data_IF_131318644618
#
_entry.id   IF_131318644618
#
_cell.length_a   1.000
_cell.length_b   1.000
_cell.length_c   1.000
_cell.angle_alpha   90.00
_cell.angle_beta   90.00
_cell.angle_gamma   90.00
#
_symmetry.space_group_name_H-M   'P 1'
#
loop_
_entity.id
_entity.type
_entity.pdbx_description
1 polymer ?
#
# COMPACT_ATOMS: atom_id res chain seq x y z
N UNK A 1 -44.95 -33.21 22.21
CA UNK A 1 -43.58 -34.40 22.23
C UNK A 1 -43.56 -34.74 21.15
N UNK A 2 -42.27 -34.26 20.56
CA UNK A 2 -41.33 -35.14 19.38
C UNK A 2 -40.34 -34.43 18.64
N UNK A 3 -39.18 -34.78 18.83
CA UNK A 3 -37.59 -34.64 19.06
C UNK A 3 -37.74 -34.57 17.82
N UNK A 4 -36.97 -33.61 16.49
CA UNK A 4 -36.45 -34.04 15.67
C UNK A 4 -34.76 -33.77 15.63
N UNK A 5 -34.47 -34.72 16.01
CA UNK A 5 -32.66 -34.85 15.91
C UNK A 5 -32.42 -34.33 14.57
N UNK A 6 -31.53 -33.34 14.44
CA UNK A 6 -30.78 -32.74 12.81
C UNK A 6 -29.21 -33.14 13.21
N UNK A 7 -28.81 -34.03 12.44
CA UNK A 7 -28.01 -34.70 12.25
C UNK A 7 -27.28 -33.86 11.03
N UNK A 8 -25.96 -32.82 12.05
CA UNK A 8 -25.37 -32.40 10.66
C UNK A 8 -24.34 -33.22 10.10
N UNK A 9 -24.38 -33.69 8.88
CA UNK A 9 -23.35 -34.26 8.04
C UNK A 9 -22.44 -33.28 8.25
N UNK A 10 -21.18 -33.42 8.33
CA UNK A 10 -20.18 -32.53 8.22
C UNK A 10 -19.12 -33.34 7.04
N UNK A 11 -19.62 -32.47 6.30
CA UNK A 11 -18.90 -32.89 4.93
C UNK A 11 -17.52 -32.09 4.94
N UNK A 12 -16.67 -33.21 5.26
CA UNK A 12 -15.06 -32.62 5.60
C UNK A 12 -14.43 -32.72 3.80
N UNK A 13 -14.39 -31.30 3.47
CA UNK A 13 -13.48 -31.12 2.34
C UNK A 13 -12.21 -31.01 2.61
N UNK A 14 -11.97 -32.03 2.37
CA UNK A 14 -10.51 -32.53 2.13
C UNK A 14 -10.00 -31.35 1.36
N UNK A 15 -9.12 -30.54 1.41
CA UNK A 15 -8.76 -29.73 0.67
C UNK A 15 -7.08 -30.74 0.45
N UNK A 16 -7.48 -31.23 -0.68
CA UNK A 16 -5.84 -31.64 -1.23
C UNK A 16 -5.15 -30.21 -1.33
N UNK A 17 -3.55 -29.89 -0.05
CA UNK A 17 -3.07 -28.95 -0.09
C UNK A 17 -2.76 -28.51 -1.68
N UNK A 18 -2.99 -28.18 -2.86
CA UNK A 18 -2.76 -27.30 -3.44
C UNK A 18 -1.31 -26.25 -2.92
N UNK A 19 -0.43 -26.54 -3.96
CA UNK A 19 0.25 -25.84 -3.45
C UNK A 19 0.08 -24.09 -3.71
N UNK A 20 0.18 -24.04 -2.80
CA UNK A 20 -0.37 -21.54 -2.74
C UNK A 20 0.50 -21.50 -3.97
N UNK A 21 -0.52 -20.89 -5.10
CA UNK A 21 0.24 -19.51 -6.19
C UNK A 21 0.23 -18.17 -5.42
N UNK A 22 0.66 -17.41 -6.14
CA UNK A 22 0.91 -16.12 -5.73
C UNK A 22 -0.47 -15.66 -6.03
N UNK A 23 -1.64 -15.95 -7.44
CA UNK A 23 -3.03 -15.44 -7.08
C UNK A 23 -3.89 -15.80 -5.63
N UNK A 24 -3.75 -17.15 -5.05
CA UNK A 24 -3.93 -17.48 -3.85
C UNK A 24 -3.61 -16.91 -2.78
N UNK A 25 -2.33 -16.25 -2.62
CA UNK A 25 -1.54 -15.44 -1.52
C UNK A 25 -1.87 -14.14 -1.53
N UNK A 26 -1.97 -13.71 -2.79
CA UNK A 26 -3.12 -12.50 -3.15
C UNK A 26 -4.44 -12.42 -2.36
N UNK A 27 -5.18 -13.20 -2.59
CA UNK A 27 -6.41 -13.08 -1.80
C UNK A 27 -6.63 -13.62 -0.36
N UNK A 28 -5.55 -14.00 0.12
CA UNK A 28 -5.52 -14.69 1.67
C UNK A 28 -5.26 -12.59 1.96
N UNK A 29 -4.12 -12.53 0.83
CA UNK A 29 -3.41 -11.20 1.49
C UNK A 29 -5.17 -10.15 1.83
N UNK A 30 -5.59 -9.76 0.61
CA UNK A 30 -6.66 -9.41 0.70
C UNK A 30 -7.60 -9.41 1.63
N UNK A 31 -7.75 -10.60 2.19
CA UNK A 31 -8.67 -10.49 3.17
C UNK A 31 -7.99 -10.14 4.80
N UNK A 32 -6.91 -10.40 4.41
CA UNK A 32 -6.34 -10.55 6.02
C UNK A 32 -5.09 -9.41 6.10
N UNK A 33 -4.57 -8.44 5.62
CA UNK A 33 -3.72 -7.17 5.77
C UNK A 33 -4.43 -6.10 6.06
N UNK A 34 -4.00 -5.48 6.89
CA UNK A 34 -4.45 -4.93 8.03
C UNK A 34 -4.00 -3.25 7.57
N UNK A 35 -2.89 -3.15 6.88
CA UNK A 35 -2.68 -1.86 5.85
C UNK A 35 -3.92 -1.67 5.09
N UNK A 36 -4.24 -3.02 3.87
CA UNK A 36 -5.07 -2.63 3.10
C UNK A 36 -6.36 -2.04 4.15
N UNK A 37 -7.14 -3.21 4.90
CA UNK A 37 -8.02 -2.68 5.65
C UNK A 37 -8.16 -1.26 6.16
N UNK A 38 -6.79 -0.88 6.68
CA UNK A 38 -6.60 0.38 7.04
C UNK A 38 -7.22 1.79 5.68
N UNK A 39 -6.57 1.25 4.63
CA UNK A 39 -6.91 1.73 3.20
C UNK A 39 -8.31 2.17 3.15
N UNK A 40 -9.17 0.68 3.24
CA UNK A 40 -10.29 1.11 2.75
C UNK A 40 -11.63 1.27 3.76
N UNK A 41 -11.18 1.51 5.28
CA UNK A 41 -11.64 2.04 5.98
C UNK A 41 -11.45 3.42 5.72
N UNK A 42 -10.13 4.18 5.57
CA UNK A 42 -10.13 5.12 4.96
C UNK A 42 -11.00 5.92 3.55
N UNK A 43 -10.71 5.34 2.81
CA UNK A 43 -11.74 5.38 1.94
C UNK A 43 -13.15 5.59 1.73
N UNK A 44 -14.33 4.65 3.35
CA UNK A 44 -14.94 4.59 3.43
C UNK A 44 -15.53 5.83 4.47
N UNK A 45 -14.19 6.44 5.38
CA UNK A 45 -14.57 7.87 5.80
C UNK A 45 -14.16 9.08 4.64
N UNK A 46 -13.68 8.67 4.00
CA UNK A 46 -13.35 9.54 2.68
C UNK A 46 -14.83 10.01 2.07
N UNK A 47 -15.56 9.44 1.59
CA UNK A 47 -16.71 8.48 1.19
C UNK A 47 -18.04 9.83 1.70
N UNK A 48 -17.59 9.97 3.31
CA UNK A 48 -18.34 10.39 4.13
C UNK A 48 -18.42 12.21 3.80
N UNK A 49 -17.46 12.73 3.11
CA UNK A 49 -17.05 14.34 2.96
C UNK A 49 -18.36 14.94 2.42
N UNK A 50 -19.05 13.69 1.30
CA UNK A 50 -20.05 14.24 0.70
C UNK A 50 -21.39 14.14 1.16
N UNK A 51 -21.65 13.79 2.11
CA UNK A 51 -22.80 13.72 2.49
C UNK A 51 -22.60 14.92 4.31
N UNK A 52 -21.46 15.16 4.63
CA UNK A 52 -20.95 16.02 5.97
C UNK A 52 -21.19 17.38 4.89
N UNK A 53 -20.75 18.21 3.86
CA UNK A 53 -20.45 19.15 2.96
C UNK A 53 -21.87 19.22 2.44
N UNK A 54 -22.93 18.35 2.27
CA UNK A 54 -24.22 18.57 1.74
C UNK A 54 -24.76 18.53 2.63
N UNK A 55 -24.70 18.25 4.35
CA UNK A 55 -25.52 18.84 5.11
C UNK A 55 -25.40 20.28 5.58
N UNK A 56 -24.43 20.99 5.13
CA UNK A 56 -24.35 22.63 4.80
C UNK A 56 -25.40 23.40 3.68
N UNK A 57 -26.20 22.43 3.16
CA UNK A 57 -27.17 22.96 2.57
C UNK A 57 -28.57 22.66 2.86
N UNK A 58 -28.72 21.43 3.45
CA UNK A 58 -29.73 21.17 4.14
C UNK A 58 -30.30 21.82 5.41
N UNK A 59 -31.59 21.76 5.58
CA UNK A 59 -32.30 22.17 6.87
C UNK A 59 -31.37 21.70 7.73
N UNK A 60 -31.30 22.77 8.89
CA UNK A 60 -30.64 22.67 10.32
C UNK A 60 -31.42 22.70 11.07
N UNK A 61 -31.87 21.82 12.10
CA UNK A 61 -32.56 21.74 13.04
C UNK A 61 -32.24 21.40 14.88
N UNK A 62 -32.09 23.02 15.46
CA UNK A 62 -32.00 22.93 17.22
C UNK A 62 -32.89 22.76 18.37
N UNK A 63 -32.76 21.84 19.07
CA UNK A 63 -33.47 22.46 20.35
C UNK A 63 -32.01 22.68 21.45
N UNK A 64 -32.47 23.98 22.18
CA UNK A 64 -31.90 24.10 23.46
C UNK A 64 -33.55 24.46 24.46
N UNK A 65 -32.71 23.87 25.91
CA UNK A 65 -33.09 24.20 26.76
C UNK A 65 -32.22 25.49 27.71
N UNK A 66 -32.66 25.90 29.02
CA UNK A 66 -31.50 26.64 29.57
C UNK A 66 -32.29 27.08 30.89
N UNK A 67 -32.40 26.99 31.91
CA UNK A 67 -32.44 27.91 33.61
C UNK A 67 -31.43 28.79 33.91
N UNK A 68 -31.68 30.00 34.28
CA UNK A 68 -30.74 31.04 34.50
C UNK A 68 -31.60 31.58 35.45
N UNK A 69 -30.20 31.43 36.93
CA UNK A 69 -30.60 31.84 38.14
C UNK A 69 -30.02 33.73 37.58
N UNK A 70 -31.17 34.56 37.55
CA UNK A 70 -30.65 36.28 37.88
C UNK A 70 -30.44 36.92 39.29
N UNK A 71 -29.66 37.22 39.79
CA UNK A 71 -29.36 37.94 40.47
C UNK A 71 -28.91 39.86 40.39
N UNK A 72 -30.00 40.35 39.81
CA UNK A 72 -30.05 41.76 38.97
C UNK A 72 -30.44 42.96 40.06
N UNK A 73 -29.65 44.06 40.86
CA UNK A 73 -30.20 45.13 41.01
C UNK A 73 -30.08 46.18 40.46
N UNK A 74 -31.29 46.65 40.41
CA UNK A 74 -31.80 47.27 39.38
C UNK A 74 -32.50 48.93 40.28
N UNK A 75 -31.69 50.03 39.81
CA UNK A 75 -31.80 51.34 40.05
C UNK A 75 -33.55 51.64 39.91
N UNK A 76 -34.58 51.07 39.05
CA UNK A 76 -35.82 51.14 38.90
C UNK A 76 -36.88 50.13 39.55
N UNK A 77 -35.82 48.98 40.15
CA UNK A 77 -37.17 47.91 40.77
C UNK A 77 -36.24 47.25 42.06
N UNK A 78 -35.11 47.67 42.19
CA UNK A 78 -34.29 47.28 43.68
C UNK A 78 -33.76 45.55 43.54
N UNK A 79 -33.50 45.08 44.27
CA UNK A 79 -32.44 43.47 43.96
C UNK A 79 -34.15 42.90 43.58
N UNK A 80 -33.67 42.42 42.46
CA UNK A 80 -34.67 41.02 41.94
C UNK A 80 -33.74 39.94 42.09
N UNK A 81 -34.26 38.82 42.19
CA UNK A 81 -33.99 37.58 42.23
C UNK A 81 -34.36 36.35 41.72
N UNK A 82 -34.75 35.91 40.66
CA UNK A 82 -35.66 35.01 39.98
C UNK A 82 -34.76 34.05 39.19
N UNK A 83 -35.29 33.08 38.33
CA UNK A 83 -35.01 32.12 37.56
C UNK A 83 -35.61 32.17 36.52
N UNK A 84 -34.76 32.46 35.24
CA UNK A 84 -35.61 32.46 33.96
C UNK A 84 -35.24 30.95 33.51
N UNK A 85 -36.27 30.28 32.55
CA UNK A 85 -36.51 29.46 32.39
C UNK A 85 -36.69 29.41 30.82
N UNK A 86 -35.65 28.95 29.57
CA UNK A 86 -36.52 29.05 27.96
C UNK A 86 -36.18 27.36 28.13
N UNK A 87 -37.19 27.26 26.64
CA UNK A 87 -37.01 25.83 25.88
C UNK A 87 -37.36 26.39 24.30
N UNK A 88 -36.30 26.30 23.27
CA UNK A 88 -36.46 26.95 21.66
C UNK A 88 -36.23 25.47 21.10
N UNK A 89 -36.90 25.56 19.86
CA UNK A 89 -36.58 24.59 18.57
C UNK A 89 -36.43 25.91 17.28
N UNK A 90 -35.24 26.03 17.06
CA UNK A 90 -34.63 26.64 16.09
C UNK A 90 -34.79 25.61 14.05
N UNK A 91 -34.91 26.33 13.49
CA UNK A 91 -35.02 25.77 12.09
C UNK A 91 -34.02 26.77 11.19
N UNK A 92 -32.91 26.61 10.83
CA UNK A 92 -32.25 27.26 9.57
C UNK A 92 -31.80 26.62 8.23
N UNK A 93 -32.90 27.47 7.53
CA UNK A 93 -32.42 26.80 5.73
C UNK A 93 -31.55 27.45 5.59
N UNK A 94 -30.61 27.46 4.89
CA UNK A 94 -29.87 28.09 3.94
C UNK A 94 -30.29 28.22 2.52
N UNK A 95 -30.76 29.22 2.09
CA UNK A 95 -30.78 29.58 0.68
C UNK A 95 -29.84 29.82 0.05
N UNK A 96 -28.95 30.46 0.21
CA UNK A 96 -28.05 31.04 -0.58
C UNK A 96 -26.68 30.92 0.56
N UNK A 97 -25.91 30.47 -0.32
CA UNK A 97 -24.51 30.35 1.15
C UNK A 97 -23.26 29.66 -0.31
N UNK A 98 -22.73 30.81 -1.08
CA UNK A 98 -21.65 30.30 -1.72
C UNK A 98 -20.59 29.38 -1.28
N UNK A 99 -20.27 29.94 0.17
CA UNK A 99 -18.98 29.13 0.73
C UNK A 99 -19.76 27.18 0.48
N UNK A 100 -20.96 27.13 1.20
CA UNK A 100 -21.18 26.12 0.88
C UNK A 100 -21.31 25.01 -0.14
N UNK A 101 -21.98 25.72 -1.28
CA UNK A 101 -21.89 25.22 -2.58
C UNK A 101 -19.99 24.74 -2.80
N UNK A 102 -19.36 26.08 -2.82
CA UNK A 102 -17.89 25.24 -2.74
C UNK A 102 -17.57 24.34 -2.10
N UNK A 103 -17.65 24.34 -1.10
CA UNK A 103 -17.33 23.10 0.14
C UNK A 103 -17.86 21.89 -0.49
N UNK A 104 -19.19 21.72 -1.30
CA UNK A 104 -19.57 20.64 -1.40
C UNK A 104 -18.89 20.22 -2.71
N UNK A 105 -18.28 21.09 -3.70
CA UNK A 105 -17.84 20.92 -5.24
C UNK A 105 -16.06 19.95 -4.31
N UNK A 106 -15.79 21.32 -3.58
CA UNK A 106 -14.69 20.59 -3.19
C UNK A 106 -14.46 19.32 -2.53
N UNK A 107 -15.90 18.40 -1.81
CA UNK A 107 -15.98 17.57 -0.87
C UNK A 107 -15.75 16.18 -2.15
N UNK A 108 -16.60 16.48 -3.46
CA UNK A 108 -16.60 15.38 -4.61
C UNK A 108 -14.55 15.31 -4.87
N UNK A 109 -14.35 16.39 -5.08
CA UNK A 109 -12.70 15.85 -5.28
C UNK A 109 -12.26 15.56 -3.92
N UNK A 110 -12.29 15.37 -2.95
CA UNK A 110 -12.10 14.60 -1.51
C UNK A 110 -12.25 13.50 -2.09
N UNK A 111 -13.65 12.80 -2.44
CA UNK A 111 -14.16 11.51 -2.94
C UNK A 111 -12.58 11.10 -4.04
N UNK A 112 -12.67 11.56 -4.80
CA UNK A 112 -11.92 10.97 -6.11
C UNK A 112 -10.12 11.19 -5.48
N UNK A 113 -9.60 12.13 -4.42
CA UNK A 113 -8.34 11.89 -3.42
C UNK A 113 -9.00 10.33 -2.87
N UNK A 114 -9.90 10.13 -2.30
CA UNK A 114 -9.94 8.72 -1.01
C UNK A 114 -9.69 7.92 -2.34
N UNK A 115 -10.59 7.54 -3.39
CA UNK A 115 -10.42 6.53 -4.48
C UNK A 115 -9.31 6.15 -5.10
N UNK A 116 -8.59 7.11 -5.21
CA UNK A 116 -7.07 7.29 -6.37
C UNK A 116 -6.33 7.02 -4.98
N UNK A 117 -6.14 6.44 -3.86
CA UNK A 117 -5.55 6.26 -2.75
C UNK A 117 -5.62 5.09 -2.45
N UNK A 118 -6.87 4.80 -2.43
CA UNK A 118 -7.33 3.11 -1.87
C UNK A 118 -6.79 2.06 -3.61
N UNK A 119 -6.95 2.74 -4.23
CA UNK A 119 -6.13 2.54 -6.00
C UNK A 119 -4.68 2.04 -5.51
N UNK A 120 -4.39 3.12 -5.02
CA UNK A 120 -2.67 2.70 -5.08
C UNK A 120 -2.65 1.53 -3.89
N UNK A 121 -2.78 2.06 -2.46
CA UNK A 121 -3.13 0.90 -1.81
C UNK A 121 -3.40 -0.65 -2.64
N UNK A 122 -3.90 -0.72 -3.04
CA UNK A 122 -4.55 -2.17 -4.25
C UNK A 122 -3.36 -2.38 -4.74
N UNK A 123 -2.62 -2.12 -5.50
CA UNK A 123 -1.15 -1.94 -6.21
C UNK A 123 -0.26 -2.13 -5.03
N UNK A 124 -0.25 -1.58 -4.40
CA UNK A 124 0.83 -1.96 -3.49
C UNK A 124 0.92 -3.06 -2.57
N UNK A 125 -0.28 -3.66 -2.19
CA UNK A 125 -0.66 -4.78 -1.79
C UNK A 125 -0.18 -5.74 -2.78
N UNK A 126 -0.84 -5.71 -3.99
CA UNK A 126 0.02 -6.42 -5.41
C UNK A 126 1.80 -6.61 -5.46
N UNK A 127 1.87 -5.85 -5.38
CA UNK A 127 3.76 -5.83 -5.44
C UNK A 127 4.33 -6.34 -3.70
N UNK A 128 3.43 -6.08 -2.64
CA UNK A 128 3.99 -6.57 -1.18
C UNK A 128 3.86 -7.45 -1.31
N UNK A 129 2.49 -8.49 -1.74
CA UNK A 129 2.43 -9.72 -1.72
C UNK A 129 3.26 -10.66 -2.57
N UNK A 130 3.75 -10.10 -4.10
CA UNK A 130 5.05 -10.55 -5.01
C UNK A 130 5.65 -10.88 -4.47
N UNK A 131 6.68 -9.05 -4.01
CA UNK A 131 8.22 -9.20 -3.23
C UNK A 131 8.06 -10.36 -2.23
N UNK A 132 7.20 -10.49 -1.48
CA UNK A 132 7.43 -11.11 -0.38
C UNK A 132 7.41 -12.61 -0.28
N UNK A 133 6.44 -12.96 -1.75
CA UNK A 133 6.58 -14.21 -2.37
C UNK A 133 7.46 -14.60 -2.38
N UNK A 134 8.08 -14.23 -3.32
CA UNK A 134 9.83 -14.29 -4.79
C UNK A 134 10.48 -14.07 -3.23
N UNK A 135 10.60 -13.40 -2.60
CA UNK A 135 11.87 -13.45 -1.18
C UNK A 135 11.55 -14.91 -0.61
N UNK A 136 10.64 -15.66 -0.30
CA UNK A 136 10.52 -16.23 -0.07
C UNK A 136 11.09 -17.92 -0.76
N UNK A 137 10.68 -17.75 -1.97
CA UNK A 137 11.15 -18.44 -3.01
C UNK A 137 12.62 -18.36 -3.30
N UNK A 138 12.86 -17.15 -3.58
CA UNK A 138 14.67 -17.08 -3.50
C UNK A 138 15.39 -17.75 -2.39
N UNK A 139 14.68 -17.60 -1.28
CA UNK A 139 15.70 -18.01 -0.01
C UNK A 139 15.73 -20.11 -0.27
N UNK A 140 14.48 -19.83 -0.53
CA UNK A 140 14.51 -21.80 -0.63
C UNK A 140 15.25 -22.15 -1.44
N UNK A 141 15.34 -21.39 -2.53
CA UNK A 141 16.37 -21.82 -3.51
C UNK A 141 18.18 -21.70 -2.96
N UNK A 142 18.06 -20.50 -2.52
CA UNK A 142 19.48 -20.11 -1.40
C UNK A 142 19.86 -21.42 -0.99
N UNK A 143 18.90 -21.89 -0.26
CA UNK A 143 19.15 -22.67 0.77
C UNK A 143 19.62 -24.04 0.09
N UNK A 144 18.83 -25.04 -1.12
CA UNK A 144 18.76 -25.54 -1.81
C UNK A 144 20.09 -25.74 -2.31
N UNK A 145 20.73 -24.92 -3.49
CA UNK A 145 21.96 -24.50 -3.47
C UNK A 145 23.40 -24.74 -2.68
N UNK A 146 23.00 -24.23 -1.22
CA UNK A 146 24.12 -23.70 -0.24
C UNK A 146 23.80 -25.53 -0.06
N UNK A 147 23.13 -26.03 0.58
CA UNK A 147 22.94 -27.63 0.56
C UNK A 147 23.44 -28.69 -0.30
N UNK A 148 22.91 -28.41 -1.91
CA UNK A 148 24.11 -29.17 -2.60
C UNK A 148 25.45 -28.40 -3.03
N UNK A 149 26.06 -27.62 -2.70
CA UNK A 149 27.26 -27.08 -2.87
C UNK A 149 27.60 -27.90 -1.39
N UNK A 150 27.47 -27.80 -0.12
CA UNK A 150 27.81 -28.75 0.98
C UNK A 150 27.95 -30.29 0.77
N UNK A 151 27.10 -30.48 0.33
CA UNK A 151 27.27 -32.09 -0.42
C UNK A 151 28.48 -32.65 -1.67
N UNK A 152 28.44 -31.52 -2.31
CA UNK A 152 29.60 -31.58 -3.15
C UNK A 152 31.08 -31.34 -1.93
N UNK A 153 30.95 -30.49 -1.40
CA UNK A 153 31.73 -29.80 -0.56
C UNK A 153 32.70 -31.42 0.44
N UNK A 154 31.63 -31.66 0.85
CA UNK A 154 31.85 -33.41 1.75
C UNK A 154 32.16 -34.48 1.10
N UNK A 155 31.90 -34.53 -0.67
CA UNK A 155 32.12 -35.71 -1.06
C UNK A 155 34.11 -35.78 -1.48
N UNK A 156 34.37 -34.47 -1.85
CA UNK A 156 35.83 -33.27 -2.06
C UNK A 156 36.73 -33.56 -0.59
N UNK A 157 36.20 -33.34 0.12
CA UNK A 157 36.82 -33.10 1.41
C UNK A 157 36.87 -35.14 2.07
N UNK A 158 36.34 -35.77 1.37
CA UNK A 158 36.19 -37.43 1.76
C UNK A 158 36.99 -38.02 0.74
N UNK A 159 37.23 -37.48 -0.19
CA UNK A 159 38.05 -37.80 -1.47
C UNK A 159 39.83 -37.24 -0.92
N UNK A 160 39.97 -35.72 -0.63
CA UNK A 160 40.87 -35.26 0.20
C UNK A 160 41.77 -36.35 1.12
N UNK A 161 41.16 -36.39 1.87
CA UNK A 161 41.47 -37.14 2.86
C UNK A 161 42.10 -38.82 3.00
N UNK A 162 41.34 -39.81 2.17
CA UNK A 162 41.95 -40.82 1.80
C UNK A 162 43.24 -40.40 0.30
N UNK A 163 43.28 -39.28 -0.06
CA UNK A 163 44.33 -39.38 -0.89
C UNK A 163 45.50 -38.82 -0.32
N UNK A 164 45.35 -38.21 0.81
CA UNK A 164 46.53 -38.11 1.57
C UNK A 164 46.91 -39.21 2.56
N UNK A 165 46.01 -39.91 3.05
CA UNK A 165 46.12 -41.40 3.55
C UNK A 165 47.19 -42.00 3.06
N UNK A 166 46.67 -42.05 1.01
CA UNK A 166 47.57 -42.82 0.25
C UNK A 166 48.92 -42.51 0.07
N UNK A 167 49.07 -41.28 0.62
CA UNK A 167 50.27 -40.38 0.37
C UNK A 167 50.16 -39.63 -1.33
N UNK A 168 48.99 -39.73 -1.84
CA UNK A 168 48.68 -38.96 -3.18
C UNK A 168 48.18 -37.65 -3.61
N UNK A 169 48.10 -36.81 -2.09
CA UNK A 169 47.63 -35.59 -1.85
C UNK A 169 48.74 -34.68 -0.40
N UNK A 170 48.26 -33.58 -0.36
CA UNK A 170 48.75 -33.16 0.88
C UNK A 170 48.04 -32.86 1.95
N UNK A 171 48.45 -32.15 3.22
CA UNK A 171 47.93 -32.12 4.23
C UNK A 171 46.79 -31.07 3.64
N UNK A 172 47.43 -30.27 3.33
CA UNK A 172 47.67 -28.81 2.83
C UNK A 172 45.71 -28.72 1.77
N UNK A 173 45.54 -29.74 1.01
CA UNK A 173 44.61 -30.00 0.25
C UNK A 173 43.16 -30.53 1.20
N UNK A 174 43.34 -31.64 2.50
CA UNK A 174 42.53 -31.87 3.07
C UNK A 174 42.08 -31.00 4.34
N UNK A 175 42.99 -29.94 4.44
CA UNK A 175 42.70 -29.01 5.78
C UNK A 175 41.67 -27.55 4.93
N UNK A 176 42.14 -27.23 3.61
CA UNK A 176 41.22 -26.37 2.71
C UNK A 176 39.93 -27.02 2.46
N UNK A 177 39.67 -28.49 2.18
CA UNK A 177 38.62 -28.95 1.97
C UNK A 177 37.92 -28.93 3.04
N UNK A 178 38.47 -29.24 4.37
CA UNK A 178 37.85 -28.87 6.08
C UNK A 178 37.40 -27.41 6.09
N UNK A 179 37.93 -26.47 5.72
CA UNK A 179 37.88 -24.98 5.67
C UNK A 179 36.36 -25.00 4.57
N UNK A 180 36.45 -25.72 3.72
CA UNK A 180 35.42 -25.11 2.99
C UNK A 180 34.17 -25.75 3.01
N UNK A 181 34.35 -27.03 3.61
CA UNK A 181 33.32 -27.70 4.43
C UNK A 181 32.40 -26.79 5.80
N UNK A 182 33.73 -26.30 6.58
CA UNK A 182 33.34 -25.42 8.05
C UNK A 182 32.56 -24.43 7.08
N UNK A 183 33.46 -23.46 6.40
CA UNK A 183 32.32 -22.41 5.73
C UNK A 183 30.89 -22.20 5.41
N UNK A 184 30.64 -23.92 4.80
CA UNK A 184 29.43 -23.84 4.06
C UNK A 184 28.12 -24.78 5.28
N UNK A 185 28.56 -25.09 6.04
CA UNK A 185 27.79 -25.46 7.15
C UNK A 185 27.49 -23.79 7.77
N UNK A 186 28.47 -23.68 8.23
CA UNK A 186 27.66 -22.30 8.60
C UNK A 186 26.97 -20.90 7.64
N UNK A 187 27.21 -21.05 6.14
CA UNK A 187 26.24 -20.34 4.99
C UNK A 187 24.95 -20.96 5.57
N UNK A 188 24.94 -22.99 5.61
CA UNK A 188 23.43 -23.20 5.54
C UNK A 188 22.62 -22.71 6.90
N UNK A 189 23.35 -22.72 8.10
CA UNK A 189 22.62 -22.22 9.28
C UNK A 189 22.04 -20.32 9.12
N UNK A 190 22.61 -19.66 8.46
CA UNK A 190 22.47 -18.83 7.67
C UNK A 190 21.16 -18.75 6.55
N UNK A 191 21.24 -19.57 5.84
CA UNK A 191 20.15 -19.42 4.81
C UNK A 191 18.92 -20.08 5.52
N UNK A 192 19.08 -20.91 6.55
CA UNK A 192 17.88 -21.37 6.99
C UNK A 192 16.99 -20.52 8.17
N UNK A 193 18.05 -19.27 8.78
CA UNK A 193 17.86 -18.43 9.25
C UNK A 193 17.02 -17.50 8.50
N UNK A 194 17.61 -16.85 7.50
CA UNK A 194 16.76 -16.04 6.27
C UNK A 194 15.18 -16.69 5.88
N UNK A 195 15.36 -17.67 5.53
CA UNK A 195 14.45 -18.26 5.13
C UNK A 195 13.00 -18.51 6.10
N UNK A 196 13.49 -18.44 7.47
CA UNK A 196 12.72 -18.53 8.61
C UNK A 196 12.10 -17.03 8.62
N UNK A 197 12.81 -16.53 8.48
CA UNK A 197 12.27 -14.59 8.34
C UNK A 197 11.53 -14.47 7.17
N UNK A 198 12.16 -14.30 6.01
CA UNK A 198 11.06 -14.79 4.72
C UNK A 198 9.88 -15.03 4.81
N UNK A 199 9.74 -16.44 5.08
CA UNK A 199 8.43 -16.81 5.56
C UNK A 199 7.50 -16.15 6.63
N UNK A 200 8.04 -15.99 7.72
CA UNK A 200 7.64 -15.17 8.67
C UNK A 200 6.99 -13.05 8.01
N UNK A 201 7.89 -12.74 6.86
CA UNK A 201 7.14 -11.33 6.71
C UNK A 201 5.91 -11.88 6.00
N UNK A 202 6.05 -13.06 5.06
CA UNK A 202 4.97 -13.21 4.05
C UNK A 202 4.00 -13.53 4.93
N UNK A 203 4.11 -14.35 6.38
CA UNK A 203 2.88 -14.64 7.00
C UNK A 203 2.12 -13.44 7.98
N UNK A 204 3.12 -12.24 7.99
CA UNK A 204 2.56 -11.01 8.43
C UNK A 204 1.78 -10.43 7.40
N UNK A 205 1.92 -10.41 6.53
CA UNK A 205 1.18 -10.20 4.75
C UNK A 205 -0.43 -10.61 5.02
N UNK A 206 -0.48 -12.20 4.83
CA UNK A 206 -1.24 -12.91 4.66
C UNK A 206 -2.32 -13.63 5.59
N UNK A 207 -1.49 -12.81 7.17
CA UNK A 207 -2.26 -13.41 8.19
C UNK A 207 -2.19 -14.99 9.07
N UNK A 208 -1.70 -15.67 8.03
CA UNK A 208 -1.47 -17.12 8.44
C UNK A 208 -0.87 -17.81 7.57
N UNK A 209 -0.19 -19.29 8.21
CA UNK A 209 0.86 -19.42 7.38
C UNK A 209 0.32 -20.01 6.37
N UNK A 210 1.29 -19.95 5.11
CA UNK A 210 1.27 -20.23 4.05
C UNK A 210 1.45 -22.06 3.84
N UNK A 211 1.09 -22.91 3.23
CA UNK A 211 1.39 -24.09 2.79
C UNK A 211 2.24 -24.18 2.14
N UNK A 212 2.76 -24.57 0.97
CA UNK A 212 3.84 -25.16 0.45
C UNK A 212 3.79 -24.79 -0.97
N UNK A 213 4.69 -23.72 -1.08
CA UNK A 213 4.43 -22.45 -2.00
C UNK A 213 4.66 -22.80 -3.45
N UNK A 214 3.96 -22.64 -4.68
CA UNK A 214 4.59 -23.21 -6.11
C UNK A 214 5.42 -22.42 -6.15
N UNK A 215 6.26 -22.93 -6.68
CA UNK A 215 7.75 -22.79 -7.18
C UNK A 215 8.23 -22.55 -8.80
N UNK A 216 8.94 -21.44 -9.08
CA UNK A 216 9.59 -21.10 -10.37
C UNK A 216 10.06 -22.33 -11.26
N UNK A 217 8.88 -22.73 -12.70
CA UNK A 217 9.65 -23.44 -13.31
C UNK A 217 10.68 -23.43 -14.34
N UNK A 218 11.04 -23.95 -15.44
CA UNK A 218 11.96 -23.94 -16.21
C UNK A 218 11.63 -23.15 -17.01
N UNK A 219 10.54 -22.82 -17.68
CA UNK A 219 9.66 -22.00 -18.47
C UNK A 219 9.88 -20.59 -19.04
N UNK A 220 10.36 -19.63 -17.75
CA UNK A 220 10.25 -18.65 -18.10
C UNK A 220 11.29 -18.29 -19.19
N UNK A 221 10.85 -17.44 -20.02
CA UNK A 221 11.42 -17.14 -21.19
C UNK A 221 11.14 -15.52 -21.07
N UNK A 222 12.26 -14.83 -20.48
CA UNK A 222 12.04 -13.22 -20.58
C UNK A 222 12.07 -12.78 -22.05
N UNK A 223 10.94 -11.63 -21.66
CA UNK A 223 10.43 -10.84 -23.58
C UNK A 223 10.52 -9.73 -22.85
N UNK A 224 10.57 -8.63 -23.96
CA UNK A 224 11.01 -7.36 -24.08
C UNK A 224 9.03 -6.92 -23.30
N UNK A 225 9.00 -5.58 -22.53
CA UNK A 225 7.72 -4.96 -22.15
C UNK A 225 6.98 -5.00 -23.49
N UNK A 226 5.61 -4.73 -24.00
CA UNK A 226 4.60 -4.68 -24.71
C UNK A 226 3.65 -3.20 -24.45
N UNK A 227 3.86 -2.59 -24.75
CA UNK A 227 4.82 -1.55 -25.99
C UNK A 227 6.34 -2.09 -25.61
N UNK A 228 7.16 -1.44 -26.47
CA UNK A 228 8.65 -1.37 -26.54
C UNK A 228 9.26 -0.01 -26.44
N UNK A 229 8.20 0.74 -26.14
CA UNK A 229 8.75 2.36 -26.15
C UNK A 229 8.86 2.50 -25.25
N UNK A 230 9.35 3.21 -24.33
CA UNK A 230 9.93 4.00 -23.58
C UNK A 230 8.74 4.90 -23.05
N UNK A 231 8.46 5.80 -23.96
CA UNK A 231 7.36 7.31 -24.15
C UNK A 231 5.69 6.29 -23.83
N UNK A 232 5.55 5.48 -24.79
CA UNK A 232 4.50 4.85 -24.50
C UNK A 232 4.19 4.55 -22.96
N UNK A 233 4.35 3.87 -22.11
CA UNK A 233 4.79 3.36 -20.89
C UNK A 233 4.85 4.77 -20.22
N UNK A 234 5.32 5.76 -20.05
CA UNK A 234 5.03 7.06 -19.70
C UNK A 234 3.84 7.73 -19.87
N UNK A 235 3.53 7.79 -21.04
CA UNK A 235 2.12 8.13 -21.28
C UNK A 235 0.94 7.33 -20.73
N UNK A 236 1.17 6.57 -20.62
CA UNK A 236 0.46 5.35 -19.92
C UNK A 236 0.41 5.42 -18.20
N UNK A 237 1.24 6.02 -17.97
CA UNK A 237 1.59 6.39 -16.42
C UNK A 237 1.18 7.32 -15.89
N UNK A 238 1.01 8.39 -17.02
CA UNK A 238 0.31 9.94 -16.93
C UNK A 238 -1.00 9.83 -17.12
N UNK A 239 -1.66 8.70 -17.80
CA UNK A 239 -2.89 8.93 -17.55
C UNK A 239 -3.78 8.30 -16.54
N UNK A 240 -3.02 6.99 -16.24
CA UNK A 240 -3.40 5.90 -15.28
C UNK A 240 -2.70 6.10 -13.94
N UNK A 241 -1.79 6.66 -13.95
CA UNK A 241 -1.57 6.37 -12.15
C UNK A 241 -2.55 7.44 -10.95
N UNK A 242 -2.22 6.21 -9.88
CA UNK A 242 -3.69 6.43 -9.45
C UNK A 242 -2.76 8.20 -8.45
N UNK A 243 -1.82 7.90 -8.32
CA UNK A 243 -0.91 8.86 -7.73
C UNK A 243 -1.11 10.20 -8.10
N UNK A 244 -1.14 10.36 -8.93
CA UNK A 244 -0.77 11.53 -10.18
C UNK A 244 -2.65 11.70 -10.10
N UNK A 245 -3.78 11.21 -10.38
CA UNK A 245 -4.96 11.14 -10.01
C UNK A 245 -5.26 12.14 -8.31
N UNK A 246 -4.63 11.45 -7.55
CA UNK A 246 -4.95 11.96 -6.19
C UNK A 246 -4.10 13.63 -6.25
N UNK A 247 -3.19 13.72 -6.74
CA UNK A 247 -2.67 15.12 -6.88
C UNK A 247 -2.92 15.75 -7.92
N UNK A 248 -3.99 15.48 -8.99
CA UNK A 248 -4.38 16.63 -9.68
C UNK A 248 -6.01 17.13 -9.26
N UNK A 249 -6.45 16.30 -8.32
CA UNK A 249 -7.72 15.90 -7.59
C UNK A 249 -6.92 16.91 -6.14
N UNK A 250 -6.18 17.32 -5.65
CA UNK A 250 -6.09 17.72 -4.62
C UNK A 250 -5.84 19.58 -4.97
N UNK A 251 -4.77 19.51 -6.88
CA UNK A 251 -4.92 20.88 -6.98
C UNK A 251 -6.12 21.33 -7.55
N UNK A 252 -7.54 20.93 -7.67
CA UNK A 252 -8.76 21.05 -7.71
C UNK A 252 -9.15 21.28 -6.53
N UNK A 253 -8.72 21.27 -5.64
CA UNK A 253 -9.30 21.08 -4.28
C UNK A 253 -9.13 22.44 -3.94
N UNK A 254 -7.60 23.19 -4.32
CA UNK A 254 -6.82 24.33 -3.79
C UNK A 254 -7.63 25.06 -5.07
N UNK A 255 -7.83 25.02 -5.75
CA UNK A 255 -8.48 25.93 -6.67
C UNK A 255 -9.90 26.54 -6.54
N UNK A 256 -10.44 25.46 -5.68
CA UNK A 256 -11.79 25.77 -5.32
C UNK A 256 -11.69 26.58 -3.84
N UNK A 257 -10.98 26.18 -3.27
CA UNK A 257 -10.37 27.05 -1.95
C UNK A 257 -10.20 28.91 -2.13
N UNK A 258 -9.89 29.50 -3.04
CA UNK A 258 -10.09 30.64 -3.56
C UNK A 258 -11.55 30.79 -3.83
N UNK A 259 -12.30 30.31 -4.34
CA UNK A 259 -13.62 30.84 -4.47
C UNK A 259 -13.83 30.59 -3.53
N UNK A 260 -13.75 29.28 -2.20
CA UNK A 260 -14.16 29.21 -0.92
C UNK A 260 -14.47 30.33 -0.05
N UNK A 261 -12.69 30.92 -0.16
CA UNK A 261 -12.32 32.13 0.53
C UNK A 261 -13.02 33.65 -0.04
N UNK A 262 -12.91 33.50 -1.44
CA UNK A 262 -13.73 35.46 -2.46
C UNK A 262 -14.95 34.83 -1.72
N UNK A 263 -16.00 33.66 -1.95
CA UNK A 263 -17.25 33.67 -1.26
C UNK A 263 -17.66 34.41 0.27
N UNK A 264 -16.51 35.13 1.10
CA UNK A 264 -16.21 35.66 2.16
C UNK A 264 -17.02 37.34 1.91
N UNK A 265 -16.77 37.97 1.10
CA UNK A 265 -17.63 38.67 0.19
C UNK A 265 -18.67 38.89 -0.01
N UNK A 266 -19.48 37.50 -0.61
CA UNK A 266 -20.66 37.30 -1.04
C UNK A 266 -21.39 37.72 0.67
N UNK A 267 -22.79 37.97 -0.39
CA UNK A 267 -24.28 37.82 0.66
C UNK A 267 -24.71 36.62 0.72
N UNK A 268 -25.19 36.31 2.52
CA UNK A 268 -26.15 35.09 2.44
C UNK A 268 -26.95 35.15 2.68
N UNK A 269 -27.97 34.83 2.59
CA UNK A 269 -29.57 34.25 2.43
C UNK A 269 -29.85 32.88 3.62
N UNK A 270 -30.67 32.78 4.57
CA UNK A 270 -31.00 32.07 5.21
C UNK A 270 -32.53 32.25 5.82
N UNK A 271 -33.05 31.12 5.74
CA UNK A 271 -34.71 31.03 6.23
C UNK A 271 -34.59 30.29 7.69
N UNK A 272 -35.14 31.33 8.08
CA UNK A 272 -35.23 31.01 10.08
C UNK A 272 -36.58 30.66 10.64
N UNK A 273 -36.94 29.43 11.16
CA UNK A 273 -38.02 29.02 11.88
C UNK A 273 -37.54 29.09 13.45
N UNK A 274 -38.36 29.51 14.04
CA UNK A 274 -38.05 29.28 15.87
C UNK A 274 -39.34 29.36 16.25
N UNK A 275 -39.15 28.66 17.58
CA UNK A 275 -40.36 28.53 18.55
C UNK A 275 -40.14 28.42 19.64
N UNK A 276 -40.08 29.39 20.86
CA UNK A 276 -39.25 29.66 21.88
C UNK A 276 -40.45 29.71 22.93
N UNK A 277 -40.57 29.31 24.30
CA UNK A 277 -41.33 29.07 25.26
C UNK A 277 -40.67 29.54 26.54
N UNK A 278 -40.68 30.81 27.05
CA UNK A 278 -39.82 31.61 28.21
C UNK A 278 -40.99 32.16 29.33
N UNK A 279 -40.13 31.19 30.28
CA UNK A 279 -40.77 31.26 31.41
C UNK A 279 -40.30 32.26 32.37
N UNK A 280 -41.10 32.47 33.87
CA UNK A 280 -40.24 33.11 34.83
C UNK A 280 -39.59 34.31 34.95
N UNK A 281 -39.61 35.03 33.29
CA UNK A 281 -38.87 36.19 32.94
C UNK A 281 -39.66 37.36 33.86
N UNK A 282 -38.94 38.31 34.50
CA UNK A 282 -39.19 39.00 35.56
C UNK A 282 -39.18 40.11 35.14
N UNK A 283 -40.00 41.24 35.09
CA UNK A 283 -40.61 42.46 34.85
C UNK A 283 -40.84 43.19 35.72
N UNK A 284 -39.60 43.65 37.08
CA UNK A 284 -40.15 44.03 38.02
C UNK A 284 -40.97 43.17 38.97
N UNK A 285 -42.02 43.56 39.16
CA UNK A 285 -43.20 42.89 39.90
C UNK A 285 -44.08 41.80 39.26
N UNK A 286 -44.13 41.88 38.13
CA UNK A 286 -44.55 40.58 37.35
C UNK A 286 -43.82 39.60 36.52
N UNK A 287 -44.00 38.48 36.82
CA UNK A 287 -43.72 37.10 36.06
C UNK A 287 -44.71 37.21 35.03
N UNK A 288 -44.01 36.80 33.94
CA UNK A 288 -44.17 36.65 32.04
C UNK A 288 -43.42 35.92 31.62
N UNK A 289 -44.88 34.72 30.94
CA UNK A 289 -44.35 33.87 30.02
C UNK A 289 -45.22 34.52 28.81
N UNK A 290 -43.85 33.84 27.76
CA UNK A 290 -43.96 34.17 26.42
C UNK A 290 -43.58 32.94 25.88
N UNK A 291 -44.59 32.73 24.53
CA UNK A 291 -44.26 32.14 23.59
C UNK A 291 -44.26 32.51 22.72
N UNK A 292 -43.20 32.60 21.55
CA UNK A 292 -43.13 33.42 20.69
C UNK A 292 -42.93 32.36 19.27
N UNK A 293 -43.47 32.53 18.09
CA UNK A 293 -43.16 31.90 16.90
C UNK A 293 -42.59 32.64 16.11
N UNK A 294 -41.30 32.83 15.20
CA UNK A 294 -40.96 33.66 14.25
C UNK A 294 -40.71 32.78 13.39
N UNK A 295 -41.06 33.55 11.77
CA UNK A 295 -40.34 32.82 10.97
C UNK A 295 -40.21 34.38 10.21
N UNK A 296 -38.55 34.46 9.22
CA UNK A 296 -38.13 34.69 8.56
C UNK A 296 -37.30 34.69 7.47
N UNK A 297 -36.70 35.54 6.84
CA UNK A 297 -35.13 36.22 5.89
C UNK A 297 -34.73 36.61 6.53
N UNK A 298 -33.35 36.19 6.85
CA UNK A 298 -32.29 36.57 7.33
C UNK A 298 -31.25 36.71 5.94
N UNK A 299 -30.71 38.11 5.66
CA UNK A 299 -29.89 38.56 4.71
C UNK A 299 -28.76 39.09 5.53
N UNK A 300 -27.58 38.49 5.23
CA UNK A 300 -25.99 39.56 5.90
C UNK A 300 -25.30 39.54 4.68
N UNK A 301 -24.41 40.71 5.05
CA UNK A 301 -23.54 40.77 3.29
C UNK A 301 -22.73 41.90 4.43
N UNK A 302 -21.43 41.11 4.10
CA UNK A 302 -20.36 41.66 5.20
C UNK A 302 -19.56 43.05 4.05
N UNK A 303 -19.68 44.23 4.56
CA UNK A 303 -19.46 45.33 3.75
C UNK A 303 -17.70 45.40 3.88
N UNK A 304 -17.03 44.91 5.49
CA UNK A 304 -15.73 45.11 5.73
C UNK A 304 -15.17 44.53 6.98
N UNK A 305 -14.43 43.55 6.90
CA UNK A 305 -14.08 42.87 7.57
C UNK A 305 -12.47 42.62 7.80
N UNK A 306 -11.86 43.83 8.09
CA UNK A 306 -10.39 44.51 8.08
C UNK A 306 -9.07 44.07 7.67
N UNK A 307 -9.90 43.09 6.08
CA UNK A 307 -8.42 42.82 5.31
C UNK A 307 -8.54 41.27 5.33
N UNK A 308 -9.44 40.67 6.01
CA UNK A 308 -8.98 38.90 6.71
C UNK A 308 -9.42 38.32 5.27
N UNK A 309 -10.90 38.82 4.66
CA UNK A 309 -11.00 38.04 3.48
C UNK A 309 -10.07 38.01 2.30
N UNK A 310 -9.36 39.24 2.02
CA UNK A 310 -8.75 39.58 1.41
C UNK A 310 -6.99 38.66 1.60
N UNK A 311 -6.69 38.95 2.81
CA UNK A 311 -5.16 38.41 3.36
C UNK A 311 -5.55 36.10 3.11
N UNK A 312 -7.16 36.10 3.38
CA UNK A 312 -7.16 34.60 2.89
C UNK A 312 -7.56 33.96 1.43
N UNK A 313 -7.97 34.77 0.58
CA UNK A 313 -7.58 34.58 -0.56
C UNK A 313 -6.06 34.88 -0.94
N UNK A 314 -5.46 35.61 -0.45
CA UNK A 314 -4.12 35.34 -0.84
C UNK A 314 -3.18 34.48 -0.79
N UNK A 315 -3.54 33.47 0.69
CA UNK A 315 -3.23 32.68 0.95
C UNK A 315 -3.55 31.46 0.47
N UNK A 316 -4.71 31.31 0.34
CA UNK A 316 -5.33 30.33 -0.81
C UNK A 316 -4.52 30.13 -2.10
N UNK A 317 -4.59 31.65 -2.46
CA UNK A 317 -3.28 31.51 -3.78
C UNK A 317 -2.02 30.78 -3.83
N UNK A 318 -1.00 31.86 -2.90
CA UNK A 318 0.14 30.82 -2.36
C UNK A 318 0.15 29.30 -2.12
N UNK A 319 -1.05 28.58 -1.88
CA UNK A 319 -1.54 27.54 -1.39
C UNK A 319 -1.82 26.90 -3.14
N UNK A 320 -2.70 27.31 -3.71
CA UNK A 320 -2.65 26.88 -5.20
C UNK A 320 -1.21 26.54 -5.89
N UNK A 321 -0.14 27.68 -5.84
CA UNK A 321 0.82 27.58 -6.18
C UNK A 321 1.97 25.97 -5.76
N UNK A 322 1.41 26.22 -4.85
CA UNK A 322 2.17 25.14 -3.93
C UNK A 322 1.39 23.62 -4.47
N UNK A 323 0.23 23.48 -4.28
CA UNK A 323 -0.04 22.13 -5.25
C UNK A 323 -0.20 22.00 -6.38
N UNK A 324 0.12 23.26 -7.60
CA UNK A 324 0.45 23.06 -8.50
C UNK A 324 2.39 22.64 -8.78
N UNK A 325 2.95 23.31 -8.53
CA UNK A 325 4.30 22.78 -7.73
C UNK A 325 4.39 21.28 -7.11
N UNK A 326 3.61 20.61 -6.77
CA UNK A 326 3.10 19.01 -6.54
C UNK A 326 2.78 18.26 -7.63
N UNK A 327 2.06 19.08 -8.14
CA UNK A 327 1.58 18.25 -9.30
C UNK A 327 2.78 18.17 -10.16
N UNK A 328 3.87 18.59 -10.75
CA UNK A 328 4.45 18.91 -11.42
C UNK A 328 5.80 17.93 -10.63
N UNK A 329 6.04 18.14 -9.85
CA UNK A 329 6.82 17.25 -9.01
C UNK A 329 6.27 15.61 -9.04
N UNK A 330 5.21 15.21 -8.26
CA UNK A 330 4.43 14.09 -8.57
C UNK A 330 4.26 13.63 -10.10
N UNK A 331 4.42 14.57 -10.98
CA UNK A 331 4.50 14.01 -12.22
C UNK A 331 6.23 13.48 -13.05
N UNK A 332 6.97 14.33 -12.98
CA UNK A 332 8.21 14.03 -12.88
C UNK A 332 8.78 12.90 -12.14
N UNK A 333 8.43 12.63 -10.89
CA UNK A 333 8.65 11.45 -10.22
C UNK A 333 7.80 9.88 -11.17
N UNK A 334 7.00 9.97 -11.36
CA UNK A 334 6.30 9.61 -12.24
C UNK A 334 7.02 8.95 -13.62
N UNK A 335 7.05 9.69 -14.10
CA UNK A 335 8.47 9.70 -15.17
C UNK A 335 9.37 9.17 -15.12
N UNK A 336 9.99 9.02 -13.95
CA UNK A 336 11.20 8.46 -13.30
C UNK A 336 11.37 7.47 -12.83
N UNK A 337 10.22 6.89 -12.11
CA UNK A 337 9.76 6.19 -12.00
C UNK A 337 9.76 4.47 -13.06
N UNK A 338 8.85 5.31 -13.56
CA UNK A 338 8.30 4.59 -14.85
C UNK A 338 9.32 3.72 -15.66
N UNK A 339 10.24 4.74 -15.92
CA UNK A 339 11.50 4.65 -16.62
C UNK A 339 12.98 3.46 -16.20
N UNK A 340 12.69 4.06 -14.48
CA UNK A 340 13.65 3.07 -13.79
C UNK A 340 13.03 1.63 -13.83
N UNK A 341 11.16 1.49 -13.88
CA UNK A 341 10.51 0.08 -13.67
C UNK A 341 10.77 -0.42 -15.45
N UNK A 342 11.34 0.08 -16.61
CA UNK A 342 10.65 -0.10 -17.84
C UNK A 342 12.17 -0.75 -17.49
N UNK A 343 13.45 0.00 -17.24
CA UNK A 343 14.94 -0.26 -17.66
C UNK A 343 15.37 -1.64 -16.66
N UNK A 344 14.48 -1.60 -15.80
CA UNK A 344 14.35 -2.74 -15.07
C UNK A 344 13.97 -3.85 -15.46
N UNK A 345 12.79 -3.84 -16.18
CA UNK A 345 12.49 -5.07 -16.97
C UNK A 345 13.27 -5.46 -18.36
N UNK A 346 13.72 -4.55 -18.88
CA UNK A 346 14.71 -4.71 -20.37
C UNK A 346 16.16 -5.29 -19.92
N UNK A 347 16.75 -4.65 -18.89
CA UNK A 347 17.94 -5.07 -18.40
C UNK A 347 18.07 -6.62 -17.74
N UNK A 348 16.92 -6.79 -16.85
CA UNK A 348 16.66 -7.95 -16.04
C UNK A 348 16.36 -9.10 -17.01
N UNK A 349 16.03 -8.82 -18.33
CA UNK A 349 15.46 -9.88 -19.42
C UNK A 349 16.66 -10.38 -19.72
N UNK A 350 17.79 -9.15 -20.30
CA UNK A 350 19.37 -9.71 -20.40
C UNK A 350 20.12 -9.91 -19.71
N UNK A 351 19.93 -9.92 -18.67
CA UNK A 351 20.83 -10.72 -17.83
C UNK A 351 20.12 -11.87 -17.42
N UNK A 352 19.41 -12.36 -16.97
CA UNK A 352 18.72 -13.39 -17.33
C UNK A 352 19.05 -14.35 -18.05
N UNK A 353 19.12 -14.04 -19.48
CA UNK A 353 19.72 -14.41 -20.70
C UNK A 353 21.48 -14.56 -20.64
N UNK A 354 22.11 -14.19 -20.21
CA UNK A 354 23.39 -13.87 -19.66
C UNK A 354 24.21 -14.59 -18.41
N UNK A 355 23.27 -15.22 -17.52
CA UNK A 355 23.13 -15.52 -16.49
C UNK A 355 22.76 -17.52 -16.87
N UNK A 356 22.23 -17.57 -17.63
CA UNK A 356 21.48 -18.85 -18.37
C UNK A 356 22.89 -19.54 -19.49
N UNK A 357 23.44 -18.06 -20.15
CA UNK A 357 25.13 -18.85 -20.57
C UNK A 357 26.35 -18.83 -19.47
N UNK A 358 26.02 -18.20 -18.57
CA UNK A 358 27.32 -18.48 -17.53
C UNK A 358 27.33 -19.71 -16.86
N UNK A 359 26.02 -20.10 -16.60
CA UNK A 359 25.91 -20.99 -16.05
C UNK A 359 26.15 -22.54 -17.24
N UNK A 360 25.78 -22.29 -18.16
CA UNK A 360 26.15 -23.27 -19.34
C UNK A 360 27.99 -23.53 -19.30
N UNK A 361 28.97 -22.29 -18.97
CA UNK A 361 29.64 -21.83 -19.15
C UNK A 361 30.84 -22.44 -17.66
N UNK A 362 29.70 -21.84 -16.66
CA UNK A 362 30.34 -22.43 -15.25
C UNK A 362 30.12 -24.41 -14.98
N UNK A 363 29.21 -24.90 -15.82
CA UNK A 363 28.95 -26.37 -15.59
C UNK A 363 30.14 -27.12 -16.13
N UNK A 364 30.18 -26.30 -17.48
CA UNK A 364 31.59 -27.17 -18.40
C UNK A 364 32.81 -26.75 -17.90
N UNK A 365 32.95 -25.65 -17.18
CA UNK A 365 34.71 -25.32 -16.29
C UNK A 365 34.75 -26.67 -15.22
N UNK A 366 33.37 -26.48 -13.79
CA UNK A 366 33.71 -27.28 -13.17
C UNK A 366 33.70 -29.34 -14.01
N UNK A 367 33.09 -29.33 -15.02
CA UNK A 367 33.42 -30.87 -15.61
C UNK A 367 34.83 -31.17 -16.01
N UNK A 368 35.53 -29.62 -16.53
CA UNK A 368 36.90 -29.91 -17.33
C UNK A 368 38.04 -29.86 -16.09
N UNK A 369 37.40 -29.13 -15.02
CA UNK A 369 38.31 -29.06 -13.37
C UNK A 369 38.66 -30.95 -12.98
N UNK A 370 37.63 -31.06 -12.91
CA UNK A 370 37.05 -32.55 -12.35
C UNK A 370 38.28 -33.63 -13.32
N UNK A 371 37.67 -33.67 -14.69
CA UNK A 371 38.51 -34.58 -15.63
C UNK A 371 40.10 -33.97 -14.91
N UNK A 372 40.19 -32.45 -15.57
CA UNK A 372 42.21 -32.27 -15.01
C UNK A 372 42.52 -32.60 -13.78
N UNK A 373 41.96 -32.68 -12.47
CA UNK A 373 42.20 -33.62 -11.46
C UNK A 373 42.51 -34.37 -11.17
N UNK A 374 41.63 -35.32 -12.16
CA UNK A 374 41.77 -37.25 -12.21
C UNK A 374 42.97 -37.41 -13.15
N UNK A 375 43.47 -36.63 -14.32
CA UNK A 375 44.49 -36.71 -15.16
C UNK A 375 45.91 -36.15 -14.28
N UNK A 376 45.76 -35.39 -13.30
CA UNK A 376 47.17 -34.83 -12.81
C UNK A 376 46.99 -33.30 -12.78
N UNK A 377 46.69 -32.48 -14.02
CA UNK A 377 46.82 -31.17 -14.45
C UNK A 377 46.06 -30.14 -14.12
N UNK A 378 45.33 -30.60 -12.53
CA UNK A 378 44.68 -29.71 -11.65
C UNK A 378 44.64 -30.05 -10.34
N UNK A 379 44.47 -29.06 -9.55
CA UNK A 379 43.97 -29.09 -7.90
C UNK A 379 43.30 -29.45 -7.62
N UNK A 380 42.62 -29.95 -5.85
CA UNK A 380 41.48 -30.26 -5.49
C UNK A 380 40.58 -28.33 -5.24
N UNK A 381 41.72 -27.51 -4.85
CA UNK A 381 41.18 -26.04 -5.21
C UNK A 381 40.76 -25.94 -6.63
N UNK A 382 41.38 -26.39 -7.52
CA UNK A 382 40.37 -25.85 -8.92
C UNK A 382 39.31 -26.26 -8.92
N UNK A 383 39.06 -27.93 -8.03
CA UNK A 383 37.44 -27.94 -8.49
C UNK A 383 36.58 -27.58 -7.66
N UNK A 384 37.27 -27.22 -6.47
CA UNK A 384 36.40 -26.44 -5.23
C UNK A 384 36.01 -25.12 -5.52
N UNK A 385 36.97 -24.43 -6.38
CA UNK A 385 36.62 -22.90 -6.94
C UNK A 385 35.72 -23.16 -7.86
N UNK A 386 36.00 -23.85 -8.63
CA UNK A 386 34.53 -24.54 -9.77
C UNK A 386 33.36 -24.80 -9.55
N UNK A 387 33.24 -25.68 -8.47
CA UNK A 387 32.31 -25.73 -7.84
C UNK A 387 31.46 -24.45 -7.24
N UNK A 388 32.37 -23.74 -6.05
CA UNK A 388 32.06 -22.45 -5.83
C UNK A 388 30.77 -21.43 -6.66
N UNK A 389 31.68 -21.64 -8.21
CA UNK A 389 31.75 -20.08 -9.08
C UNK A 389 30.03 -21.10 -9.53
N UNK A 390 30.01 -22.48 -9.93
CA UNK A 390 28.61 -23.16 -10.23
C UNK A 390 27.37 -22.85 -9.36
N UNK A 391 27.59 -23.60 -8.09
CA UNK A 391 26.88 -23.04 -7.18
C UNK A 391 26.54 -21.05 -7.72
N UNK A 392 27.29 -20.41 -6.74
CA UNK A 392 27.16 -18.52 -7.24
C UNK A 392 26.07 -18.18 -8.31
N UNK A 393 26.62 -19.01 -9.31
CA UNK A 393 26.00 -18.73 -11.16
C UNK A 393 24.66 -19.31 -10.77
N UNK A 394 23.98 -20.39 -10.36
CA UNK A 394 23.09 -20.98 -9.74
C UNK A 394 21.99 -20.00 -8.93
N UNK A 395 22.25 -19.48 -8.22
CA UNK A 395 21.82 -18.34 -7.02
C UNK A 395 21.64 -17.25 -7.80
N UNK A 396 21.95 -16.86 -8.79
CA UNK A 396 22.12 -15.68 -9.07
C UNK A 396 21.38 -15.61 -10.31
N UNK A 397 21.23 -16.44 -10.85
CA UNK A 397 20.31 -16.95 -12.28
C UNK A 397 18.73 -17.10 -11.91
N UNK A 398 18.48 -17.61 -10.68
CA UNK A 398 17.37 -17.43 -9.59
C UNK A 398 17.03 -16.57 -9.38
N UNK A 399 17.76 -15.66 -8.85
CA UNK A 399 17.85 -14.11 -8.10
C UNK A 399 16.83 -13.39 -9.24
N UNK A 400 17.92 -13.57 -10.22
CA UNK A 400 17.84 -12.95 -11.46
C UNK A 400 16.30 -13.09 -12.27
N UNK A 401 15.82 -14.14 -12.03
CA UNK A 401 14.74 -14.45 -12.62
C UNK A 401 13.70 -13.95 -11.97
N UNK A 402 13.60 -14.14 -10.46
CA UNK A 402 12.39 -13.37 -9.84
C UNK A 402 12.70 -11.88 -10.07
N UNK A 403 13.90 -11.47 -9.44
CA UNK A 403 13.95 -9.78 -9.74
C UNK A 403 13.16 -9.38 -11.12
N UNK A 404 13.13 -10.34 -12.56
CA UNK A 404 12.70 -9.60 -13.88
C UNK A 404 11.33 -9.98 -13.71
N UNK A 405 10.49 -10.59 -12.72
CA UNK A 405 9.41 -11.43 -12.88
C UNK A 405 8.33 -9.53 -12.22
N UNK A 406 8.93 -9.67 -11.10
CA UNK A 406 8.65 -8.78 -10.03
C UNK A 406 9.27 -6.72 -11.12
N UNK A 407 10.10 -7.12 -11.67
CA UNK A 407 10.10 -5.64 -12.51
C UNK A 407 8.76 -5.27 -12.98
N UNK A 408 8.44 -6.39 -13.65
CA UNK A 408 7.39 -6.68 -14.93
C UNK A 408 6.15 -6.11 -14.01
N UNK A 409 6.10 -6.63 -12.98
CA UNK A 409 5.15 -6.41 -12.02
C UNK A 409 5.28 -4.45 -11.66
N UNK A 410 6.39 -4.23 -11.73
CA UNK A 410 6.21 -2.67 -11.18
C UNK A 410 6.07 -1.92 -12.18
N UNK A 411 6.54 -2.33 -13.24
CA UNK A 411 6.69 -1.23 -14.39
C UNK A 411 4.62 -1.24 -14.85
N UNK A 412 3.82 -2.68 -14.36
CA UNK A 412 2.42 -2.24 -14.83
C UNK A 412 2.16 -1.60 -13.83
N UNK A 413 2.10 -1.23 -12.27
CA UNK A 413 1.95 -0.46 -11.06
C UNK A 413 2.50 0.98 -11.22
N UNK A 414 3.66 1.35 -12.41
CA UNK A 414 3.95 2.25 -12.17
C UNK A 414 3.48 3.18 -13.18
N UNK A 415 2.96 2.29 -14.42
CA UNK A 415 1.67 2.83 -15.14
C UNK A 415 0.44 2.89 -14.54
N UNK A 416 0.06 2.12 -13.75
CA UNK A 416 -1.13 2.41 -13.09
C UNK A 416 -2.29 1.17 -13.30
N UNK A 417 -2.07 0.11 -14.44
CA UNK A 417 -2.98 -0.97 -14.89
C UNK A 417 -2.41 -2.25 -14.24
N UNK A 418 -1.56 -2.17 -13.24
CA UNK A 418 -1.27 -3.65 -12.78
C UNK A 418 -2.61 -3.90 -11.70
N UNK A 419 -2.90 -5.16 -12.41
CA UNK A 419 -4.67 -5.68 -11.78
C UNK A 419 -4.05 -6.98 -11.54
N UNK A 420 -5.29 -7.57 -10.85
CA UNK A 420 -5.46 -9.63 -10.00
C UNK A 420 -4.61 -10.44 -11.60
N UNK A 421 -5.38 -10.04 -12.78
CA UNK A 421 -4.66 -10.56 -14.04
C UNK A 421 -3.14 -10.65 -14.13
N UNK A 422 -2.65 -9.70 -13.71
CA UNK A 422 -1.11 -9.61 -13.33
C UNK A 422 -0.21 -10.34 -13.38
N UNK A 423 -1.17 -11.22 -12.07
CA UNK A 423 -0.47 -12.09 -11.07
C UNK A 423 -1.04 -13.82 -11.48
N UNK A 424 -2.24 -13.83 -12.37
CA UNK A 424 -2.13 -15.13 -12.75
C UNK A 424 -1.46 -15.37 -14.17
N UNK A 425 -0.89 -14.16 -15.01
CA UNK A 425 0.36 -14.74 -15.84
C UNK A 425 1.11 -15.07 -15.04
N UNK A 426 1.63 -14.44 -14.08
CA UNK A 426 3.01 -14.54 -13.40
C UNK A 426 3.06 -16.54 -12.91
N UNK A 427 1.59 -16.88 -12.08
CA UNK A 427 1.28 -17.63 -12.19
C UNK A 427 1.28 -19.12 -12.82
N UNK A 428 1.74 -18.75 -14.74
CA UNK A 428 1.57 -19.54 -15.85
C UNK A 428 3.18 -20.15 -15.20
N UNK A 429 3.85 -19.39 -14.62
CA UNK A 429 5.57 -19.83 -15.14
C UNK A 429 5.25 -20.40 -13.39
N UNK A 430 4.74 -20.62 -12.46
CA UNK A 430 4.79 -21.47 -11.68
C UNK A 430 4.31 -23.02 -11.44
N UNK A 431 4.90 -23.71 -10.93
CA UNK A 431 4.71 -25.12 -10.76
C UNK A 431 4.23 -25.95 -9.19
N UNK A 432 3.46 -26.40 -8.84
CA UNK A 432 3.57 -26.85 -7.79
C UNK A 432 4.91 -27.88 -6.84
N UNK A 433 5.22 -27.17 -6.02
CA UNK A 433 6.53 -27.75 -5.13
C UNK A 433 6.01 -29.56 -5.26
N UNK A 434 7.33 -29.89 -5.55
CA UNK A 434 7.55 -31.84 -5.39
C UNK A 434 7.73 -32.12 -4.48
#
# INVERSE_FOLDING_TARGET
MTRYALLLIGAGFSHLAAAANLTDTFHAAQASDPAFASAQASYRAGLEKLPQARAGLLPQISASASAIHNNTDSSAFGKLDYTTKNAAIQVLQPIYRKQSYTLYAQAQQQISVAEAQLSSADQDLVLRVAQAYFDVLQSQDALRFIQAQQAAIAEQLAQAKRSFEVGSATITDSNEAQARADLSNAQEIAALNDLDLKRRALNRIVGSTPGTLAVLGNTLQPVAPSPTSLDAWIARAEAGSPQLKAQRAAFNIAQLEIERNRAGHYPTLDAVASYSDARDQNFGNFQVNNKTTQIGLQFNLPLYQGGLVNSRVREAVANQDKARADLEDTRRQIDLTTSQAYLGVTSGAAQVKALEQALVSSQTSLNSSKLGLEVGVRTTLDVLNAQQQLYATQRDLAAARYAYLLSGLRLKAAAGSLTETDLAEVDRYLIPAK
#
